data_IF_324268669160
#
_entry.id   IF_324268669160
#
_cell.length_a   1.000
_cell.length_b   1.000
_cell.length_c   1.000
_cell.angle_alpha   90.00
_cell.angle_beta   90.00
_cell.angle_gamma   90.00
#
_symmetry.space_group_name_H-M   'P 1'
#
loop_
_entity.id
_entity.type
_entity.pdbx_description
1 polymer ?
#
# COMPACT_ATOMS: atom_id res chain seq x y z
N UNK A 1 -1.26 -15.17 0.73
CA UNK A 1 -1.91 -15.02 1.27
C UNK A 1 -3.36 -14.96 0.24
N UNK A 2 -4.91 -14.25 0.50
CA UNK A 2 -5.97 -14.58 0.10
C UNK A 2 -6.20 -13.23 -0.21
N UNK A 3 -7.40 -12.86 -1.06
CA UNK A 3 -8.25 -11.44 -1.29
C UNK A 3 -9.09 -10.91 -0.33
N UNK A 4 -9.33 -12.25 0.29
CA UNK A 4 -10.80 -12.16 1.85
C UNK A 4 -9.58 -12.12 2.86
N UNK A 5 -8.70 -12.64 3.32
CA UNK A 5 -7.73 -12.36 3.94
C UNK A 5 -6.95 -11.03 4.18
N UNK A 6 -6.50 -10.40 3.22
CA UNK A 6 -6.12 -9.43 3.39
C UNK A 6 -7.03 -8.07 3.33
N UNK A 7 -8.45 -8.50 3.78
CA UNK A 7 -8.84 -7.19 4.36
C UNK A 7 -9.37 -7.24 5.71
N UNK A 8 -9.00 -8.45 6.77
CA UNK A 8 -8.93 -8.81 7.74
C UNK A 8 -7.80 -9.07 8.73
N UNK A 9 -6.84 -9.37 7.61
CA UNK A 9 -5.69 -9.59 8.32
C UNK A 9 -4.28 -8.03 8.51
N UNK A 10 -5.02 -6.56 7.57
CA UNK A 10 -4.42 -5.66 8.11
C UNK A 10 -5.12 -4.93 9.22
N UNK A 11 -3.84 -4.61 9.98
CA UNK A 11 -3.70 -4.13 11.30
C UNK A 11 -4.80 -2.76 11.36
N UNK A 12 -5.80 -2.84 12.66
CA UNK A 12 -6.67 -1.39 12.79
C UNK A 12 -5.56 0.23 12.58
N UNK A 13 -4.75 -0.03 12.38
CA UNK A 13 -3.66 1.46 12.00
C UNK A 13 -3.01 1.03 10.47
N UNK A 14 -2.85 0.54 9.82
CA UNK A 14 -2.81 0.21 8.57
C UNK A 14 -3.95 0.38 7.87
N UNK A 15 -5.14 -0.21 7.94
CA UNK A 15 -5.96 0.64 7.96
C UNK A 15 -6.96 1.46 7.85
N UNK A 16 -6.79 2.45 8.94
CA UNK A 16 -7.08 3.43 8.72
C UNK A 16 -6.28 4.53 8.05
N UNK A 17 -4.70 4.38 7.95
CA UNK A 17 -3.98 4.90 6.76
C UNK A 17 -4.22 4.62 5.64
N UNK A 18 -4.86 3.52 5.19
CA UNK A 18 -4.93 3.04 3.76
C UNK A 18 -6.09 4.19 3.77
N UNK A 19 -7.41 4.15 4.98
CA UNK A 19 -8.66 5.33 4.05
C UNK A 19 -8.44 6.41 4.28
N UNK A 20 -7.33 6.72 4.94
CA UNK A 20 -7.02 8.31 4.83
C UNK A 20 -6.50 8.67 3.84
N UNK A 21 -5.83 7.91 2.68
CA UNK A 21 -5.47 7.79 1.55
C UNK A 21 -6.53 7.46 0.21
N UNK A 22 -7.41 6.77 0.59
CA UNK A 22 -8.94 6.85 0.24
C UNK A 22 -9.66 7.43 -0.40
N UNK A 23 -9.47 8.21 1.16
CA UNK A 23 -10.30 9.95 1.52
C UNK A 23 -9.87 10.59 0.85
N UNK A 24 -8.39 10.87 0.15
CA UNK A 24 -7.88 11.92 -0.62
C UNK A 24 -7.79 11.79 -1.90
N UNK A 25 -7.47 10.55 -2.16
CA UNK A 25 -7.56 10.13 -4.07
C UNK A 25 -8.80 9.44 -4.57
N UNK A 26 -8.80 10.80 -5.67
CA UNK A 26 -9.93 9.64 -6.98
C UNK A 26 -9.91 8.33 -7.22
N UNK A 27 -10.24 7.27 -7.17
CA UNK A 27 -9.90 6.61 -7.14
C UNK A 27 -9.59 5.94 -9.24
N UNK A 28 -10.46 7.22 -10.00
CA UNK A 28 -11.09 7.28 -11.54
C UNK A 28 -9.68 8.14 -12.38
N UNK A 29 -8.96 8.56 -10.87
CA UNK A 29 -7.47 9.21 -11.95
C UNK A 29 -6.83 8.42 -12.10
N UNK A 30 -5.72 8.66 -13.43
CA UNK A 30 -5.04 7.70 -13.97
C UNK A 30 -3.59 8.12 -13.90
N UNK A 31 -3.14 7.57 -11.86
CA UNK A 31 -2.03 7.83 -11.06
C UNK A 31 -1.53 9.18 -10.72
N UNK A 32 -2.15 10.26 -11.55
CA UNK A 32 -1.74 11.57 -11.17
C UNK A 32 -2.32 12.17 -9.52
N UNK A 33 -1.50 11.08 -8.75
CA UNK A 33 -1.07 11.51 -7.08
C UNK A 33 -0.76 12.42 -7.00
N UNK A 34 -1.24 13.70 -6.22
CA UNK A 34 -0.85 14.79 -5.74
C UNK A 34 0.73 14.52 -4.69
N UNK A 35 1.51 15.56 -4.51
CA UNK A 35 2.23 15.51 -2.93
C UNK A 35 1.51 14.60 -1.70
N UNK A 36 0.35 15.50 -1.32
CA UNK A 36 -0.40 14.95 -0.37
C UNK A 36 -0.66 13.52 -0.46
N UNK A 37 -1.41 13.25 -1.45
CA UNK A 37 -2.01 11.80 -1.71
C UNK A 37 -0.27 11.18 -1.50
N UNK A 38 0.72 11.09 -2.23
CA UNK A 38 1.85 10.58 -2.12
C UNK A 38 2.52 10.24 -0.31
N UNK A 39 2.44 11.48 -0.19
CA UNK A 39 2.35 11.23 1.37
C UNK A 39 1.86 10.27 2.41
N UNK A 40 0.06 10.12 2.19
CA UNK A 40 -0.40 9.47 3.02
C UNK A 40 -0.53 8.11 2.43
N UNK A 41 -0.13 7.79 1.50
CA UNK A 41 0.69 6.54 0.59
C UNK A 41 1.83 5.79 1.47
N UNK A 42 2.95 6.79 1.84
CA UNK A 42 3.98 6.31 2.38
C UNK A 42 4.35 6.35 3.70
N UNK A 43 2.59 6.90 4.34
CA UNK A 43 2.37 6.59 5.88
C UNK A 43 1.71 5.37 5.66
N UNK A 44 0.96 5.01 4.98
CA UNK A 44 0.50 3.52 4.50
C UNK A 44 1.39 2.47 4.42
N UNK A 45 2.75 2.43 3.44
CA UNK A 45 3.87 1.64 3.66
C UNK A 45 4.63 1.46 4.80
N UNK A 46 4.78 2.79 5.13
CA UNK A 46 5.45 2.37 6.53
C UNK A 46 4.78 1.45 8.08
N UNK A 47 3.37 2.03 8.11
CA UNK A 47 2.85 1.35 9.01
C UNK A 47 2.99 0.11 9.14
N UNK A 48 2.62 -0.68 7.49
CA UNK A 48 2.64 -2.28 7.24
C UNK A 48 4.55 -2.84 7.68
N UNK A 49 5.12 -1.47 7.50
CA UNK A 49 6.94 -2.32 7.72
C UNK A 49 6.75 -2.38 9.46
N UNK A 50 6.18 -1.46 10.10
CA UNK A 50 6.68 -1.64 11.49
C UNK A 50 5.18 -2.45 12.40
N UNK A 51 4.47 -3.16 11.58
CA UNK A 51 3.33 -4.27 11.71
C UNK A 51 3.68 -5.67 10.89
N UNK A 52 4.99 -5.50 10.87
CA UNK A 52 5.89 -6.56 10.02
C UNK A 52 5.05 -7.70 9.31
N UNK A 53 4.07 -6.46 8.09
CA UNK A 53 3.12 -7.87 7.74
C UNK A 53 3.39 -7.45 6.03
N UNK A 54 3.82 -8.82 5.70
CA UNK A 54 3.84 -9.36 4.86
C UNK A 54 2.78 -9.67 3.72
N UNK A 55 3.20 -8.21 2.69
CA UNK A 55 1.64 -7.85 1.81
C UNK A 55 2.14 -8.53 0.53
N UNK A 56 1.86 -9.79 -0.39
CA UNK A 56 2.09 -10.00 -1.26
C UNK A 56 1.12 -9.02 -2.68
N UNK A 57 2.17 -8.37 -3.29
CA UNK A 57 1.88 -7.08 -4.45
C UNK A 57 0.89 -7.16 -5.58
N UNK A 58 1.21 -8.53 -5.52
CA UNK A 58 0.21 -8.99 -7.01
C UNK A 58 -1.58 -9.06 -6.27
N UNK A 59 -1.68 -9.46 -5.40
CA UNK A 59 -2.68 -9.54 -3.99
C UNK A 59 -3.59 -8.52 -3.99
N UNK A 60 -2.47 -7.59 -3.59
CA UNK A 60 -2.46 -6.35 -3.03
C UNK A 60 -3.25 -5.61 -4.22
N UNK A 61 -2.62 -5.63 -5.59
CA UNK A 61 -3.13 -5.00 -6.74
C UNK A 61 -4.14 -5.33 -7.47
N UNK A 62 -4.46 -6.89 -7.01
CA UNK A 62 -5.84 -7.40 -7.62
C UNK A 62 -6.82 -6.40 -6.50
N UNK A 63 -6.90 -6.62 -5.59
CA UNK A 63 -7.44 -5.62 -4.53
C UNK A 63 -7.78 -4.17 -4.67
N UNK A 64 -7.04 -3.75 -5.15
CA UNK A 64 -6.95 -2.44 -5.26
C UNK A 64 -7.85 -2.05 -6.84
N UNK A 65 -7.82 -3.06 -7.89
CA UNK A 65 -9.02 -3.20 -9.14
C UNK A 65 -10.18 -3.60 -8.63
N UNK A 66 -10.27 -4.70 -8.03
CA UNK A 66 -11.50 -5.26 -7.85
C UNK A 66 -12.87 -5.06 -7.15
N UNK A 67 -12.19 -4.42 -5.62
CA UNK A 67 -12.69 -4.08 -4.43
C UNK A 67 -12.83 -2.49 -4.08
N UNK A 68 -11.51 -1.97 -4.15
CA UNK A 68 -11.47 -0.51 -4.25
C UNK A 68 -12.14 0.64 -5.18
N UNK A 69 -11.79 -0.13 -6.80
CA UNK A 69 -12.06 0.49 -8.10
C UNK A 69 -11.02 1.18 -8.69
N UNK A 70 -9.66 0.88 -7.87
CA UNK A 70 -8.98 1.77 -8.70
C UNK A 70 -8.50 1.36 -10.60
N UNK A 71 -8.57 2.65 -11.19
CA UNK A 71 -7.76 2.23 -12.52
C UNK A 71 -6.67 1.13 -12.46
N UNK A 72 -6.89 0.57 -13.61
CA UNK A 72 -5.53 -0.88 -13.41
C UNK A 72 -4.20 -0.19 -13.23
N UNK A 73 -3.97 0.97 -14.47
CA UNK A 73 -2.49 1.84 -14.23
C UNK A 73 -2.00 2.36 -12.75
N UNK A 74 -3.24 2.96 -12.13
CA UNK A 74 -3.25 3.35 -11.28
C UNK A 74 -2.78 2.29 -10.02
N UNK A 75 -4.04 1.20 -9.96
CA UNK A 75 -3.33 0.24 -9.15
C UNK A 75 -2.14 -0.58 -9.19
N UNK A 76 -1.61 -0.62 -10.49
CA UNK A 76 -0.04 -0.99 -10.74
C UNK A 76 0.61 -0.42 -10.18
N UNK A 77 0.70 1.57 -10.20
CA UNK A 77 1.77 1.99 -9.63
C UNK A 77 1.75 1.92 -8.26
N UNK A 78 0.70 2.00 -7.50
CA UNK A 78 0.59 1.88 -6.28
C UNK A 78 0.83 0.80 -5.71
N UNK A 79 0.92 -0.72 -6.13
CA UNK A 79 1.30 -2.04 -5.97
C UNK A 79 3.19 -2.12 -5.86
N UNK A 80 3.42 -1.28 -7.53
CA UNK A 80 5.04 -1.68 -7.59
C UNK A 80 5.25 -0.53 -5.95
N UNK A 81 4.80 0.83 -6.15
CA UNK A 81 5.31 1.56 -5.08
C UNK A 81 5.42 0.85 -4.01
N UNK A 82 4.70 0.28 -3.34
CA UNK A 82 4.36 -0.63 -2.22
C UNK A 82 5.60 -1.57 -2.07
N UNK A 83 5.72 -2.57 -2.86
CA UNK A 83 6.96 -3.51 -2.91
C UNK A 83 8.20 -2.78 -2.80
N UNK A 84 8.37 -1.90 -3.78
CA UNK A 84 9.65 -0.91 -3.91
C UNK A 84 9.85 -0.58 -2.17
N UNK A 85 8.82 -0.09 -1.42
CA UNK A 85 8.81 0.96 -0.60
C UNK A 85 9.38 -0.30 0.39
N UNK A 86 8.36 -1.39 0.99
CA UNK A 86 8.90 -2.18 2.30
C UNK A 86 10.00 -2.65 1.63
N UNK A 87 10.38 -2.97 0.03
CA UNK A 87 11.63 -3.71 -0.11
C UNK A 87 13.00 -2.80 0.63
N UNK A 88 12.84 -1.34 -0.01
CA UNK A 88 14.16 -0.56 0.71
C UNK A 88 13.92 -0.21 2.41
N UNK A 89 12.58 -0.27 3.09
CA UNK A 89 12.79 -0.93 4.63
C UNK A 89 13.37 -1.27 5.30
N UNK A 90 12.97 -2.84 4.74
CA UNK A 90 13.85 -4.09 4.83
C UNK A 90 15.28 -3.94 4.96
N UNK A 91 15.39 -3.48 3.88
CA UNK A 91 16.91 -3.35 3.60
C UNK A 91 17.83 -2.32 4.39
N UNK A 92 17.23 -1.31 4.50
CA UNK A 92 18.13 -0.15 5.57
C UNK A 92 17.23 -1.03 7.29
N UNK A 93 16.47 -1.83 7.42
CA UNK A 93 16.24 -2.73 8.73
C UNK A 93 17.61 -3.45 8.75
N UNK A 94 18.07 -4.43 8.18
CA UNK A 94 19.13 -5.20 7.45
C UNK A 94 20.75 -4.71 7.95
N UNK A 95 21.21 -3.20 7.63
CA UNK A 95 22.20 -2.59 7.62
C UNK A 95 22.12 -1.93 9.13
N UNK A 96 20.99 -1.87 10.27
CA UNK A 96 21.36 -1.49 11.49
C UNK A 96 22.24 -2.14 12.01
N UNK A 97 22.35 -3.68 12.05
CA UNK A 97 22.99 -4.80 12.76
C UNK A 97 23.95 -5.68 11.99
N UNK A 98 24.76 -4.85 11.23
CA UNK A 98 26.13 -5.64 10.53
C UNK A 98 26.96 -4.85 11.13
#
# INVERSE_FOLDING_TARGET
MTLEALKTDLSPRALEKFDSFKASVNPSMNANFNSSDEATWYDFIIQLHLDQYELDSDIFQQWLIKDVKFSETAATILADRLSSGLSLLNHYKKADFA
#
